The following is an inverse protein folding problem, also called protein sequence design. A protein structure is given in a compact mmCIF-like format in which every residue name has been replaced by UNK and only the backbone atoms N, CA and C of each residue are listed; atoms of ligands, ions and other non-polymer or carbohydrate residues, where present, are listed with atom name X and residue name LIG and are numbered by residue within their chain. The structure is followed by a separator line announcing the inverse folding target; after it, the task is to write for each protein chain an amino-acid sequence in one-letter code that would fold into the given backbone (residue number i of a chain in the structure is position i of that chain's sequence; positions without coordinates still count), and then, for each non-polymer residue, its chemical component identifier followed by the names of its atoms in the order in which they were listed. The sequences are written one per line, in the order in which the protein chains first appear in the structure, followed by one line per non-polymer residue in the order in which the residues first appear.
data_IF_077094408980
#
_entry.id   IF_077094408980
#
_cell.length_a   1.000
_cell.length_b   1.000
_cell.length_c   1.000
_cell.angle_alpha   90.00
_cell.angle_beta   90.00
_cell.angle_gamma   90.00
#
_symmetry.space_group_name_H-M   'P 1'
#
loop_
_entity.id
_entity.type
_entity.pdbx_description
1 polymer ?
#
# COMPACT_ATOMS: atom_id res chain seq x y z
N UNK A 1 -17.83 6.04 -1.92
CA UNK A 1 -16.96 5.05 -1.71
C UNK A 1 -16.53 4.48 -0.42
N UNK A 2 -16.03 3.15 -0.49
CA UNK A 2 -15.93 1.76 0.88
C UNK A 2 -14.96 2.02 1.54
N UNK A 3 -14.44 2.37 1.31
CA UNK A 3 -12.95 2.72 1.89
C UNK A 3 -12.44 3.97 2.41
N UNK A 4 -11.59 3.93 3.79
CA UNK A 4 -10.84 5.05 4.76
C UNK A 4 -9.42 5.04 4.19
N UNK A 5 -8.78 6.40 4.31
CA UNK A 5 -7.46 6.43 4.01
C UNK A 5 -6.57 5.48 4.72
N UNK A 6 -6.96 5.03 6.46
CA UNK A 6 -6.59 4.02 6.87
C UNK A 6 -6.40 2.16 6.32
N UNK A 7 -7.28 2.18 5.83
CA UNK A 7 -7.59 0.91 4.74
C UNK A 7 -7.03 1.01 3.59
N UNK A 8 -6.74 2.05 3.05
CA UNK A 8 -5.33 2.11 2.13
C UNK A 8 -4.40 1.64 2.54
N UNK A 9 -3.86 2.48 3.48
CA UNK A 9 -2.58 2.27 4.27
C UNK A 9 -1.75 1.25 4.76
N UNK A 10 -3.47 0.69 5.44
CA UNK A 10 -2.89 -0.80 5.72
C UNK A 10 -3.02 -1.78 4.29
N UNK A 11 -3.55 -1.73 3.25
CA UNK A 11 -3.39 -2.50 2.07
C UNK A 11 -2.11 -2.33 1.47
N UNK A 12 -1.57 -0.71 1.23
CA UNK A 12 -0.37 -1.12 0.71
C UNK A 12 1.06 -1.48 1.33
N UNK A 13 0.70 -1.32 2.85
CA UNK A 13 1.70 -1.98 3.90
C UNK A 13 1.61 -3.25 3.88
N UNK A 14 0.75 -4.07 3.40
CA UNK A 14 0.24 -5.66 3.66
C UNK A 14 1.15 -5.89 2.57
N UNK A 15 0.67 -5.12 0.96
CA UNK A 15 1.54 -5.69 0.08
C UNK A 15 3.22 -5.94 -0.21
N UNK A 16 3.09 -4.32 0.52
CA UNK A 16 4.70 -4.38 0.88
C UNK A 16 5.27 -5.32 1.68
N UNK A 17 4.89 -5.40 2.80
CA UNK A 17 5.33 -7.02 3.58
C UNK A 17 5.17 -8.09 2.58
N UNK A 18 4.36 -8.16 2.08
CA UNK A 18 4.36 -9.22 0.95
C UNK A 18 5.23 -9.74 0.19
N UNK A 19 5.94 -8.62 -0.32
CA UNK A 19 6.64 -8.26 -1.70
C UNK A 19 8.41 -8.50 -0.93
N UNK A 20 8.79 -7.82 0.62
CA UNK A 20 9.66 -7.94 1.34
C UNK A 20 9.94 -9.58 1.92
N UNK A 21 8.96 -10.51 1.95
CA UNK A 21 8.85 -11.50 2.56
C UNK A 21 9.69 -12.23 1.10
N UNK A 22 9.56 -12.07 0.34
CA UNK A 22 10.05 -13.25 -1.19
C UNK A 22 11.38 -12.44 -1.37
N UNK A 23 11.78 -10.99 -1.52
CA UNK A 23 12.71 -10.47 -2.12
C UNK A 23 13.03 -9.08 -1.57
N UNK A 24 13.62 -9.14 0.11
CA UNK A 24 13.78 -8.14 0.83
C UNK A 24 15.67 -7.43 0.76
N UNK A 25 15.63 -6.73 0.38
CA UNK A 25 17.76 -6.02 0.50
C UNK A 25 17.43 -5.20 1.26
N UNK A 26 17.64 -5.12 2.82
CA UNK A 26 17.81 -4.43 3.51
C UNK A 26 18.83 -3.15 2.97
N UNK A 27 19.51 -3.40 2.27
CA UNK A 27 20.88 -1.99 1.85
C UNK A 27 20.05 -0.96 0.65
N UNK A 28 18.78 -1.87 -0.22
CA UNK A 28 18.18 -1.14 -0.81
C UNK A 28 16.79 -0.60 -0.82
N UNK A 29 16.04 -1.59 0.29
CA UNK A 29 14.82 -1.77 -0.11
C UNK A 29 14.15 -0.46 1.43
N UNK A 30 13.15 -0.20 1.54
CA UNK A 30 12.72 0.39 2.82
C UNK A 30 12.25 -0.61 3.41
N UNK A 31 11.82 -0.55 4.87
CA UNK A 31 11.39 -1.51 5.68
C UNK A 31 10.26 -1.56 5.49
N UNK A 32 9.43 -2.29 6.13
CA UNK A 32 7.88 -2.32 6.05
C UNK A 32 7.43 -1.00 6.71
N UNK A 33 8.52 -0.63 7.86
CA UNK A 33 8.09 -0.19 9.15
C UNK A 33 8.27 1.20 8.41
N UNK A 34 9.11 1.68 7.95
CA UNK A 34 9.59 2.55 7.25
C UNK A 34 8.46 2.80 5.81
N UNK A 35 7.77 2.10 4.93
CA UNK A 35 7.07 2.84 4.27
C UNK A 35 5.89 2.90 4.96
N UNK A 36 5.66 2.37 6.22
CA UNK A 36 4.43 2.80 6.87
C UNK A 36 3.96 3.85 7.00
N UNK A 37 5.51 4.31 7.73
CA UNK A 37 5.55 5.77 8.33
C UNK A 37 5.32 6.69 7.10
N UNK A 38 5.88 6.08 5.66
CA UNK A 38 5.92 7.10 4.58
C UNK A 38 4.24 7.03 4.08
N UNK A 39 3.88 6.14 3.92
CA UNK A 39 2.54 6.15 3.77
C UNK A 39 1.90 6.93 4.80
N UNK A 40 1.65 7.10 6.01
CA UNK A 40 0.94 7.90 7.03
C UNK A 40 1.20 9.85 6.67
N UNK A 41 2.07 10.07 5.83
CA UNK A 41 2.56 11.17 5.66
C UNK A 41 1.88 11.54 4.02
N UNK A 42 1.80 10.26 3.09
CA UNK A 42 0.77 10.82 1.88
C UNK A 42 -0.60 11.32 2.11
N UNK A 43 -0.99 11.94 0.97
CA UNK A 43 -1.89 12.69 1.12
C UNK A 43 -3.52 11.40 0.45
N UNK A 44 -4.58 11.57 0.36
CA UNK A 44 -5.47 9.67 -0.20
C UNK A 44 -5.12 9.65 -1.44
N UNK A 45 -4.87 11.16 -2.01
CA UNK A 45 -4.47 11.14 -3.22
C UNK A 45 -3.47 10.67 -3.83
N UNK A 46 -2.71 10.60 -3.62
CA UNK A 46 -0.92 10.13 -3.45
C UNK A 46 -1.30 8.51 -3.27
N UNK A 47 -1.91 8.00 -1.75
CA UNK A 47 -2.39 6.32 -1.89
C UNK A 47 -3.04 6.09 -2.64
N UNK A 48 -3.66 6.87 -3.50
CA UNK A 48 -4.55 5.93 -4.57
C UNK A 48 -3.74 5.77 -5.56
N UNK A 49 -2.93 6.90 -5.88
CA UNK A 49 -1.65 6.40 -7.22
C UNK A 49 -0.96 5.51 -6.67
N UNK A 50 -0.42 5.07 -5.56
CA UNK A 50 0.15 3.83 -5.27
C UNK A 50 0.09 3.01 -5.00
N UNK A 51 -1.34 2.59 -5.29
CA UNK A 51 -2.32 1.11 -5.87
C UNK A 51 -1.90 1.25 -6.89
N UNK A 52 -1.80 1.72 -7.93
CA UNK A 52 -2.08 1.27 -9.20
C UNK A 52 -2.96 1.06 -10.08
N UNK A 53 -4.21 1.32 -9.23
CA UNK A 53 -5.61 1.28 -9.67
C UNK A 53 -5.94 1.66 -10.86
N UNK A 54 -7.28 1.45 -11.51
CA UNK A 54 -7.06 1.92 -12.41
C UNK A 54 -8.98 1.61 -12.85
N UNK A 55 -9.57 1.72 -14.05
CA UNK A 55 -10.90 1.41 -14.28
C UNK A 55 -11.13 -0.37 -13.77
N UNK A 56 -10.22 -0.82 -14.20
CA UNK A 56 -10.44 -2.53 -14.54
C UNK A 56 -10.37 -3.12 -12.80
N UNK A 57 -8.83 -2.79 -12.46
CA UNK A 57 -8.55 -2.89 -10.96
C UNK A 57 -8.84 -2.01 -10.37
N UNK A 58 -10.22 -1.32 -9.77
CA UNK A 58 -10.15 -1.01 -8.45
C UNK A 58 -9.49 -0.92 -7.46
N UNK A 59 -10.03 0.47 -6.74
CA UNK A 59 -8.94 0.85 -4.82
C UNK A 59 -10.24 -0.44 -4.11
N UNK A 60 -11.17 -0.73 -4.39
CA UNK A 60 -11.89 -1.78 -3.51
C UNK A 60 -11.40 -2.89 -3.75
N UNK A 61 -11.03 -3.33 -4.76
CA UNK A 61 -10.63 -4.08 -5.22
C UNK A 61 -9.20 -4.94 -4.69
N UNK A 62 -8.54 -3.43 -4.45
CA UNK A 62 -6.98 -3.82 -3.92
C UNK A 62 -6.81 -3.82 -2.70
N UNK A 63 -8.09 -3.09 -1.90
CA UNK A 63 -8.32 -3.59 -0.43
C UNK A 63 -8.42 -4.53 0.42
N UNK A 64 -9.17 -4.99 -0.51
CA UNK A 64 -10.48 -7.07 -0.65
C UNK A 64 -8.81 -7.34 -0.76
N UNK A 65 -7.91 -7.71 -1.53
CA UNK A 65 -7.29 -8.21 -1.91
C UNK A 65 -6.12 -8.10 -0.61
N UNK A 66 -5.78 -6.85 -0.03
CA UNK A 66 -4.80 -6.79 0.69
C UNK A 66 -5.03 -5.94 1.98
N UNK A 67 -6.17 -5.43 2.35
CA UNK A 67 -6.82 -5.02 3.36
C UNK A 67 -7.29 -6.44 4.12
#
# INVERSE_FOLDING_TARGET
MTYTREQLIHALHSEYEFLCHDDFDPDVDMSPTEYLTQLQSMSLDDLIAETSTDDIFTVDEFIANYG
#
